data_IF_219069880425
#
_entry.id   IF_219069880425
#
_cell.length_a   1.000
_cell.length_b   1.000
_cell.length_c   1.000
_cell.angle_alpha   90.00
_cell.angle_beta   90.00
_cell.angle_gamma   90.00
#
_symmetry.space_group_name_H-M   'P 1'
#
loop_
_entity.id
_entity.type
_entity.pdbx_description
1 polymer ?
#
# COMPACT_ATOMS: atom_id res chain seq x y z
N UNK A 1 -12.88 2.30 32.43
CA UNK A 1 -11.65 2.24 31.08
C UNK A 1 -12.50 2.61 29.59
N UNK A 2 -13.40 2.96 29.41
CA UNK A 2 -13.73 3.66 28.46
C UNK A 2 -13.16 5.06 27.92
N UNK A 3 -13.36 6.03 28.69
CA UNK A 3 -12.94 7.30 28.43
C UNK A 3 -11.16 7.43 28.50
N UNK A 4 -10.59 6.55 28.55
CA UNK A 4 -9.27 6.41 28.84
C UNK A 4 -8.67 6.16 27.11
N UNK A 5 -9.77 4.59 26.85
CA UNK A 5 -9.77 4.13 25.55
C UNK A 5 -10.09 5.24 24.62
N UNK A 6 -11.06 6.09 24.35
CA UNK A 6 -11.49 7.35 23.93
C UNK A 6 -10.46 7.95 23.84
N UNK A 7 -9.84 8.57 24.86
CA UNK A 7 -8.64 9.58 24.83
C UNK A 7 -7.94 8.93 23.73
N UNK A 8 -7.64 7.66 23.75
CA UNK A 8 -6.36 7.14 22.92
C UNK A 8 -6.58 6.89 22.00
N UNK A 9 -8.15 6.70 21.47
CA UNK A 9 -8.28 6.34 19.71
C UNK A 9 -8.43 7.61 19.60
N UNK A 10 -8.60 8.47 20.30
CA UNK A 10 -8.40 10.36 19.58
C UNK A 10 -6.81 10.77 19.68
N UNK A 11 -6.17 10.21 19.69
CA UNK A 11 -4.18 10.44 19.44
C UNK A 11 -4.11 11.04 20.94
N UNK A 12 -4.59 11.03 21.86
CA UNK A 12 -4.18 11.83 22.80
C UNK A 12 -3.23 10.71 23.89
N UNK A 13 -2.02 11.30 24.10
CA UNK A 13 -0.98 10.07 24.78
C UNK A 13 -0.61 10.32 25.65
N UNK A 14 -0.53 11.51 26.52
CA UNK A 14 -0.40 12.14 27.61
C UNK A 14 -1.04 12.81 28.38
N UNK A 15 -1.78 12.50 29.55
CA UNK A 15 -2.39 13.24 30.23
C UNK A 15 -1.66 13.49 31.74
N UNK A 16 -1.83 14.71 32.57
CA UNK A 16 -1.60 15.38 33.88
C UNK A 16 -3.43 14.58 34.33
N UNK A 17 -2.66 13.61 35.22
CA UNK A 17 -3.76 12.76 36.17
C UNK A 17 -4.39 13.49 36.95
N UNK A 18 -3.72 15.00 37.75
CA UNK A 18 -3.91 15.44 38.95
C UNK A 18 -5.14 16.72 37.91
N UNK A 19 -4.40 17.39 37.15
CA UNK A 19 -5.52 18.18 36.58
C UNK A 19 -6.75 17.65 36.09
N UNK A 20 -6.50 16.46 35.59
CA UNK A 20 -7.67 15.67 34.71
C UNK A 20 -8.46 15.69 35.67
N UNK A 21 -8.22 15.12 36.99
CA UNK A 21 -9.03 14.58 38.05
C UNK A 21 -9.91 15.72 38.81
N UNK A 22 -8.76 17.15 38.79
CA UNK A 22 -9.35 18.19 39.41
C UNK A 22 -10.45 18.75 38.68
N UNK A 23 -10.70 18.88 36.98
CA UNK A 23 -11.23 18.99 36.10
C UNK A 23 -13.00 18.26 36.01
N UNK A 24 -12.53 16.86 36.30
CA UNK A 24 -13.59 16.14 36.05
C UNK A 24 -14.69 16.52 37.46
N UNK A 25 -13.77 16.24 38.58
CA UNK A 25 -14.65 17.16 40.10
C UNK A 25 -15.12 18.17 39.94
N UNK A 26 -14.38 19.44 39.17
CA UNK A 26 -15.58 20.58 39.10
C UNK A 26 -16.40 20.98 38.26
N UNK A 27 -16.35 19.71 37.01
CA UNK A 27 -17.46 19.72 36.29
C UNK A 27 -18.97 18.96 36.75
N UNK A 28 -18.26 17.57 37.86
CA UNK A 28 -19.09 16.55 38.81
C UNK A 28 -19.84 17.76 39.73
N UNK A 29 -19.61 18.34 40.45
CA UNK A 29 -19.85 19.19 41.32
C UNK A 29 -20.13 20.15 40.97
N UNK A 30 -20.74 21.07 40.37
CA UNK A 30 -20.79 22.39 39.43
C UNK A 30 -20.28 23.63 40.06
N UNK A 31 -18.75 23.41 40.58
CA UNK A 31 -17.64 24.19 41.00
C UNK A 31 -17.26 24.49 39.63
N UNK A 32 -16.75 26.14 39.57
CA UNK A 32 -16.01 26.66 38.06
C UNK A 32 -14.58 25.64 38.40
N UNK A 33 -14.55 25.30 36.84
CA UNK A 33 -13.39 25.05 36.47
C UNK A 33 -12.08 26.35 36.63
N UNK A 34 -10.63 25.60 36.57
CA UNK A 34 -9.68 26.77 36.22
C UNK A 34 -9.40 27.36 34.42
N UNK A 35 -10.14 26.52 33.48
CA UNK A 35 -10.18 26.73 32.50
C UNK A 35 -11.52 27.01 32.17
N UNK A 36 -12.22 27.65 31.05
CA UNK A 36 -13.46 28.08 31.17
C UNK A 36 -13.72 27.01 29.50
N UNK A 37 -14.84 26.31 29.31
CA UNK A 37 -15.23 25.36 28.34
C UNK A 37 -14.76 26.12 26.68
N UNK A 38 -15.45 27.50 26.69
CA UNK A 38 -14.33 27.77 25.39
C UNK A 38 -13.22 27.81 25.56
N UNK A 39 -12.29 28.48 26.23
CA UNK A 39 -10.67 28.38 26.27
C UNK A 39 -10.35 26.84 26.34
N UNK A 40 -10.84 26.00 27.06
CA UNK A 40 -10.61 24.85 26.97
C UNK A 40 -10.74 23.98 25.39
N UNK A 41 -12.12 24.72 24.55
CA UNK A 41 -12.74 23.97 23.14
C UNK A 41 -11.09 24.76 22.26
N UNK A 42 -11.02 25.56 22.46
CA UNK A 42 -10.09 26.32 21.59
C UNK A 42 -8.50 26.11 22.02
N UNK A 43 -8.13 25.47 22.87
CA UNK A 43 -6.98 24.32 23.32
C UNK A 43 -6.76 23.54 22.76
N UNK A 44 -8.33 22.41 22.67
CA UNK A 44 -8.35 21.13 22.11
C UNK A 44 -8.43 20.70 20.59
N UNK A 45 -9.12 22.12 19.91
CA UNK A 45 -8.98 22.68 18.48
C UNK A 45 -7.14 22.61 17.95
N UNK A 46 -6.96 23.46 18.89
CA UNK A 46 -5.44 23.75 18.42
C UNK A 46 -4.32 22.30 18.82
N UNK A 47 -4.63 21.65 19.82
CA UNK A 47 -3.95 19.95 20.00
C UNK A 47 -4.23 19.36 18.51
N UNK A 48 -5.40 19.18 18.46
CA UNK A 48 -5.96 18.38 17.91
C UNK A 48 -5.07 18.90 15.77
N UNK A 49 -5.39 20.35 15.88
CA UNK A 49 -4.71 20.20 14.47
C UNK A 49 -3.44 20.36 14.41
N UNK A 50 -2.62 20.16 15.07
CA UNK A 50 -1.37 19.90 15.29
C UNK A 50 -1.11 18.58 15.44
N UNK A 51 -1.55 17.66 16.12
CA UNK A 51 -1.54 16.10 15.99
C UNK A 51 -2.06 15.86 13.90
N UNK A 52 -2.60 16.67 13.92
CA UNK A 52 -3.34 15.73 12.23
C UNK A 52 -2.04 16.40 11.23
N UNK A 53 -1.46 17.45 11.44
CA UNK A 53 -0.65 18.04 10.87
C UNK A 53 0.94 17.29 10.93
N UNK A 54 1.22 16.51 12.35
CA UNK A 54 2.07 15.97 12.55
C UNK A 54 2.37 14.65 11.89
N UNK A 55 0.78 14.00 11.86
CA UNK A 55 0.49 12.57 11.32
C UNK A 55 0.45 13.02 9.41
N UNK A 56 0.61 14.16 9.24
CA UNK A 56 0.26 14.22 7.77
C UNK A 56 1.83 14.11 7.12
N UNK A 57 2.65 14.98 7.97
CA UNK A 57 3.68 15.12 7.68
C UNK A 57 5.07 13.91 7.75
N UNK A 58 4.02 12.67 8.74
CA UNK A 58 5.18 11.53 8.88
C UNK A 58 4.51 11.16 7.88
N UNK A 59 3.30 10.34 7.17
CA UNK A 59 2.70 9.87 6.07
C UNK A 59 3.04 10.63 4.87
N UNK A 60 3.50 11.89 4.75
CA UNK A 60 4.64 12.30 3.39
C UNK A 60 5.50 11.57 3.27
N UNK A 61 6.46 12.36 4.63
CA UNK A 61 7.94 11.82 4.54
C UNK A 61 7.98 10.08 4.34
N UNK A 62 7.21 9.22 4.93
CA UNK A 62 7.22 7.94 4.72
C UNK A 62 6.86 7.96 2.98
N UNK A 63 5.77 8.32 2.46
CA UNK A 63 5.38 8.36 1.10
C UNK A 63 6.24 8.80 0.41
N UNK A 64 7.04 9.25 0.51
CA UNK A 64 8.59 10.27 -0.38
C UNK A 64 9.48 9.17 -0.14
N UNK A 65 9.88 8.47 0.97
CA UNK A 65 10.54 7.37 1.34
C UNK A 65 10.25 6.13 0.17
N UNK A 66 8.91 5.65 0.38
CA UNK A 66 8.55 4.26 -0.53
C UNK A 66 8.51 4.82 -2.11
N UNK A 67 8.55 6.08 -2.25
CA UNK A 67 8.63 6.32 -3.86
C UNK A 67 9.98 6.10 -4.36
N UNK A 68 11.13 6.98 -3.22
CA UNK A 68 12.69 7.25 -3.69
C UNK A 68 13.03 5.21 -3.20
N UNK A 69 12.70 4.51 -2.51
CA UNK A 69 13.33 3.29 -2.41
C UNK A 69 12.65 2.56 -3.90
N UNK A 70 11.60 2.65 -4.32
CA UNK A 70 10.60 2.50 -5.50
C UNK A 70 11.15 2.60 -6.58
N UNK A 71 11.76 3.69 -6.93
CA UNK A 71 12.67 4.38 -8.03
C UNK A 71 14.10 3.88 -8.23
N UNK A 72 14.18 3.65 -7.15
CA UNK A 72 15.96 3.36 -6.65
C UNK A 72 16.02 1.98 -7.08
N UNK A 73 15.32 0.85 -6.49
CA UNK A 73 15.16 -0.37 -7.04
C UNK A 73 14.98 -0.73 -8.24
N UNK A 74 13.88 0.15 -9.38
CA UNK A 74 13.20 -0.54 -10.57
C UNK A 74 14.44 -0.06 -11.54
N UNK A 75 15.43 1.25 -10.95
CA UNK A 75 16.62 1.82 -11.90
C UNK A 75 17.59 1.45 -11.84
N UNK A 76 17.81 0.05 -10.68
CA UNK A 76 18.87 -1.23 -10.54
C UNK A 76 18.11 -2.75 -11.13
N UNK A 77 16.80 -2.80 -11.42
CA UNK A 77 16.75 -3.83 -12.43
C UNK A 77 16.59 -3.62 -13.69
N UNK A 78 16.48 -2.10 -14.08
CA UNK A 78 16.63 -1.81 -15.42
C UNK A 78 18.42 -2.05 -15.81
N UNK A 79 19.27 -2.00 -15.17
CA UNK A 79 20.43 -2.19 -15.69
C UNK A 79 20.72 -3.88 -15.13
N UNK A 80 19.94 -4.93 -15.22
CA UNK A 80 20.56 -6.53 -14.92
C UNK A 80 19.71 -6.62 -16.30
N UNK A 81 20.69 -8.06 -16.82
CA UNK A 81 20.69 -8.62 -17.95
C UNK A 81 19.30 -9.79 -18.23
N UNK A 82 18.60 -9.22 -19.54
CA UNK A 82 17.81 -9.52 -19.44
C UNK A 82 16.42 -8.88 -18.94
N UNK A 83 16.17 -7.73 -18.03
CA UNK A 83 15.62 -7.04 -18.01
C UNK A 83 14.99 -5.82 -19.10
N UNK A 84 13.64 -5.30 -19.35
CA UNK A 84 13.02 -5.16 -20.70
C UNK A 84 12.51 -3.75 -19.82
N UNK A 85 12.73 -2.79 -20.27
CA UNK A 85 11.90 -1.60 -19.51
C UNK A 85 11.17 -0.90 -20.83
N UNK A 86 9.51 -0.82 -20.40
CA UNK A 86 8.28 -0.34 -21.26
C UNK A 86 8.18 1.49 -20.78
N UNK A 87 7.74 1.66 -21.97
CA UNK A 87 7.41 3.55 -21.76
C UNK A 87 7.03 3.80 -20.69
N UNK A 88 5.98 3.08 -20.65
CA UNK A 88 4.73 3.10 -19.44
C UNK A 88 6.19 3.07 -17.85
N UNK A 89 7.50 2.80 -17.84
CA UNK A 89 8.03 2.11 -16.84
C UNK A 89 8.08 0.95 -15.90
N UNK A 90 6.91 0.21 -16.55
CA UNK A 90 6.73 -1.55 -16.31
C UNK A 90 8.05 -2.41 -16.96
N UNK A 91 8.71 -2.61 -16.00
CA UNK A 91 9.87 -3.24 -16.59
C UNK A 91 9.48 -5.17 -16.22
N UNK A 92 10.07 -5.94 -17.16
CA UNK A 92 9.56 -7.09 -17.18
C UNK A 92 11.33 -8.20 -17.80
N UNK A 93 11.34 -9.37 -17.17
CA UNK A 93 12.25 -10.52 -17.40
C UNK A 93 11.71 -11.64 -17.69
N UNK A 94 11.84 -12.47 -18.45
CA UNK A 94 11.96 -13.49 -19.05
C UNK A 94 12.70 -14.82 -18.99
N UNK A 95 11.85 -15.32 -17.59
CA UNK A 95 12.37 -16.81 -17.01
C UNK A 95 11.81 -18.09 -18.03
N UNK A 96 11.08 -18.27 -18.27
CA UNK A 96 10.48 -19.05 -19.18
C UNK A 96 9.58 -18.30 -20.73
N UNK A 97 9.59 -18.73 -21.44
CA UNK A 97 9.64 -18.58 -23.28
C UNK A 97 8.25 -19.58 -22.97
N UNK A 98 7.13 -18.75 -23.45
CA UNK A 98 5.89 -19.60 -24.11
C UNK A 98 5.80 -20.04 -25.56
N UNK A 99 5.13 -20.81 -25.89
CA UNK A 99 5.08 -20.70 -26.93
C UNK A 99 3.47 -20.95 -27.66
N UNK A 100 2.44 -20.51 -26.88
CA UNK A 100 1.10 -20.43 -27.08
C UNK A 100 0.59 -18.99 -27.46
N UNK A 101 -0.63 -19.13 -27.19
CA UNK A 101 -1.72 -17.89 -27.08
C UNK A 101 -1.06 -16.63 -26.69
N UNK A 102 -1.31 -15.53 -26.97
CA UNK A 102 -0.85 -14.16 -26.17
C UNK A 102 -2.21 -13.59 -26.04
N UNK A 103 -2.38 -13.20 -24.67
CA UNK A 103 -4.05 -12.65 -24.32
C UNK A 103 -3.79 -11.47 -25.01
N UNK A 104 -5.78 -10.52 -25.37
CA UNK A 104 -5.65 -9.19 -25.48
C UNK A 104 -6.29 -8.84 -24.38
N UNK A 105 -6.50 -7.11 -23.95
CA UNK A 105 -6.28 -6.63 -22.60
C UNK A 105 -8.18 -6.91 -22.17
N UNK A 106 -8.91 -7.44 -22.78
CA UNK A 106 -10.39 -7.68 -22.79
C UNK A 106 -10.07 -9.13 -21.93
N UNK A 107 -9.21 -10.47 -22.46
CA UNK A 107 -9.05 -11.81 -22.30
C UNK A 107 -9.32 -12.33 -20.90
N UNK A 108 -9.52 -13.36 -20.45
CA UNK A 108 -9.56 -13.53 -19.27
C UNK A 108 -8.34 -14.63 -19.32
N UNK A 109 -7.42 -14.61 -18.44
CA UNK A 109 -6.54 -15.71 -17.96
C UNK A 109 -6.18 -16.35 -17.21
N UNK A 110 -5.61 -17.93 -16.90
CA UNK A 110 -5.47 -18.41 -16.12
C UNK A 110 -4.57 -18.04 -15.24
N UNK A 111 -3.24 -18.06 -14.57
CA UNK A 111 -2.15 -17.73 -14.10
C UNK A 111 -1.63 -18.76 -12.48
N UNK A 112 -0.66 -18.72 -12.69
CA UNK A 112 0.10 -19.23 -11.00
C UNK A 112 0.90 -17.73 -10.75
N UNK A 113 0.74 -17.13 -9.54
CA UNK A 113 1.97 -16.13 -9.31
C UNK A 113 1.66 -16.04 -8.04
N UNK A 114 3.20 -15.42 -7.69
CA UNK A 114 3.61 -14.78 -6.61
C UNK A 114 3.78 -13.68 -6.55
N UNK A 115 3.36 -12.64 -5.42
CA UNK A 115 3.70 -11.05 -5.36
C UNK A 115 4.45 -10.95 -3.97
N UNK A 116 5.37 -9.61 -4.18
CA UNK A 116 6.15 -9.81 -3.19
C UNK A 116 6.74 -8.26 -2.64
N UNK A 117 6.66 -7.28 -2.07
CA UNK A 117 7.30 -6.25 -2.00
C UNK A 117 8.72 -6.38 -2.19
N UNK A 118 9.36 -4.97 -2.26
CA UNK A 118 11.02 -4.84 -2.66
C UNK A 118 11.76 -5.57 -1.25
N UNK A 119 11.14 -5.44 0.15
CA UNK A 119 11.61 -6.01 1.04
C UNK A 119 11.94 -7.90 1.06
N UNK A 120 11.15 -8.24 -0.27
CA UNK A 120 11.00 -10.28 -0.06
C UNK A 120 9.58 -10.58 0.75
N UNK A 121 8.98 -9.41 1.15
CA UNK A 121 7.51 -9.99 1.88
C UNK A 121 6.92 -10.17 0.79
N UNK A 122 6.40 -11.46 0.83
CA UNK A 122 5.43 -11.89 0.51
C UNK A 122 3.68 -11.52 0.63
N UNK A 123 3.03 -11.10 -0.35
CA UNK A 123 1.86 -10.40 -0.18
C UNK A 123 0.58 -11.01 -0.52
N UNK A 124 0.89 -11.82 -1.60
CA UNK A 124 -0.48 -12.91 -2.19
C UNK A 124 0.66 -13.62 -3.16
N UNK A 125 0.00 -15.28 -3.31
CA UNK A 125 0.68 -16.41 -4.10
C UNK A 125 -0.36 -16.88 -4.23
N UNK A 126 -0.19 -17.59 -5.25
CA UNK A 126 -1.78 -18.49 -6.15
C UNK A 126 -0.99 -20.11 -5.61
N UNK A 127 0.49 -19.65 -5.76
CA UNK A 127 1.20 -20.87 -5.31
C UNK A 127 0.95 -22.07 -3.41
N UNK A 128 0.78 -20.52 -2.88
CA UNK A 128 0.74 -20.98 -1.63
C UNK A 128 -0.74 -21.49 -1.09
N UNK A 129 -1.69 -21.15 -2.24
CA UNK A 129 -3.00 -21.54 -2.40
C UNK A 129 -2.91 -23.29 -2.95
N UNK A 130 -1.69 -23.61 -3.76
CA UNK A 130 -2.12 -24.55 -4.36
C UNK A 130 -3.13 -24.49 -5.56
N UNK A 131 -3.45 -23.30 -6.02
CA UNK A 131 -5.03 -22.99 -7.26
C UNK A 131 -4.44 -21.92 -8.12
N UNK A 132 -4.47 -22.13 -9.42
CA UNK A 132 -4.14 -21.02 -10.39
C UNK A 132 -5.33 -20.18 -10.03
N UNK A 133 -5.30 -18.75 -10.19
CA UNK A 133 -6.15 -18.08 -10.38
C UNK A 133 -6.76 -17.53 -11.90
N UNK A 134 -8.07 -17.12 -11.99
CA UNK A 134 -8.75 -16.60 -13.20
C UNK A 134 -8.88 -15.16 -12.69
N UNK A 135 -8.01 -14.34 -14.10
CA UNK A 135 -8.19 -12.75 -13.83
C UNK A 135 -9.21 -12.53 -15.11
N UNK A 136 -9.79 -11.76 -15.44
CA UNK A 136 -9.65 -10.71 -16.67
C UNK A 136 -8.57 -9.54 -16.50
N UNK A 137 -8.29 -9.38 -17.75
CA UNK A 137 -7.13 -8.07 -17.78
C UNK A 137 -7.41 -6.88 -17.84
N UNK A 138 -8.75 -6.88 -17.89
CA UNK A 138 -9.45 -5.48 -17.63
C UNK A 138 -9.81 -4.91 -16.74
N UNK A 139 -9.57 -6.00 -15.37
CA UNK A 139 -10.36 -6.05 -13.84
C UNK A 139 -8.97 -6.57 -12.81
N UNK A 140 -7.39 -6.32 -13.23
CA UNK A 140 -6.18 -6.13 -12.55
C UNK A 140 -5.45 -4.70 -12.43
N UNK A 141 -4.38 -4.54 -11.95
CA UNK A 141 -3.75 -3.58 -11.70
C UNK A 141 -2.92 -3.43 -12.83
N UNK A 142 -2.59 -2.06 -13.54
CA UNK A 142 -2.48 -1.41 -14.75
C UNK A 142 -0.72 -2.03 -15.58
N UNK A 143 -0.10 -2.53 -14.80
CA UNK A 143 1.46 -3.22 -14.88
C UNK A 143 0.80 -5.12 -15.15
N UNK A 144 -0.21 -5.44 -14.70
CA UNK A 144 -0.48 -6.57 -15.26
C UNK A 144 -1.29 -6.64 -16.42
N UNK A 145 -2.46 -5.64 -16.77
CA UNK A 145 -2.84 -5.25 -17.97
C UNK A 145 -2.11 -5.15 -18.89
N UNK A 146 -0.93 -4.34 -19.10
CA UNK A 146 -0.01 -4.42 -20.00
C UNK A 146 0.99 -5.30 -20.02
N UNK A 147 1.30 -5.84 -19.07
CA UNK A 147 2.99 -6.72 -18.88
C UNK A 147 2.41 -7.98 -19.73
N UNK A 148 1.39 -8.96 -19.06
CA UNK A 148 0.67 -10.09 -19.40
C UNK A 148 0.23 -10.15 -20.99
N UNK A 149 -0.45 -9.05 -21.41
CA UNK A 149 -0.20 -9.06 -22.80
C UNK A 149 1.18 -9.42 -23.47
N UNK A 150 2.32 -9.45 -22.85
CA UNK A 150 3.39 -9.84 -23.46
C UNK A 150 3.62 -10.91 -23.48
N UNK A 151 3.03 -11.95 -22.62
CA UNK A 151 3.27 -13.23 -22.45
C UNK A 151 2.29 -14.20 -23.64
N UNK A 152 3.18 -15.45 -23.55
CA UNK A 152 2.72 -16.66 -24.41
C UNK A 152 1.90 -17.19 -23.31
N UNK A 153 0.86 -18.37 -23.77
CA UNK A 153 0.71 -19.22 -23.10
C UNK A 153 1.72 -20.37 -22.74
N UNK A 154 2.11 -20.81 -21.10
CA UNK A 154 3.16 -21.79 -21.07
C UNK A 154 4.73 -20.85 -20.81
N UNK A 155 4.38 -19.25 -20.47
CA UNK A 155 6.00 -18.12 -20.11
C UNK A 155 5.85 -18.43 -18.55
N UNK A 156 6.38 -17.76 -18.54
CA UNK A 156 7.03 -17.54 -16.79
C UNK A 156 7.75 -16.39 -16.95
N UNK A 157 7.13 -14.90 -16.18
CA UNK A 157 7.88 -13.48 -16.27
C UNK A 157 7.87 -12.95 -14.75
N UNK A 158 8.83 -12.49 -14.47
CA UNK A 158 9.35 -11.23 -13.64
C UNK A 158 9.13 -10.35 -14.00
N UNK A 159 8.21 -9.25 -13.14
CA UNK A 159 7.68 -7.92 -13.74
C UNK A 159 7.91 -7.33 -12.41
N UNK A 160 8.63 -5.95 -12.42
CA UNK A 160 8.62 -5.10 -11.30
C UNK A 160 7.94 -3.93 -11.86
N UNK A 161 7.22 -3.57 -11.30
CA UNK A 161 5.70 -2.71 -11.14
C UNK A 161 6.19 -1.42 -10.44
N UNK A 162 6.31 0.11 -11.12
CA UNK A 162 6.11 1.01 -10.15
C UNK A 162 4.62 1.39 -9.53
N UNK A 163 4.46 1.84 -8.60
CA UNK A 163 3.31 2.25 -7.69
C UNK A 163 2.34 2.31 -8.52
N UNK A 164 2.53 3.44 -9.78
CA UNK A 164 1.21 4.16 -10.31
C UNK A 164 0.54 2.76 -11.06
N UNK A 165 1.39 1.96 -12.10
CA UNK A 165 0.84 1.20 -12.71
C UNK A 165 0.41 0.03 -11.92
N UNK A 166 0.12 -0.14 -10.02
CA UNK A 166 0.33 -1.05 -9.24
C UNK A 166 -0.92 -0.24 -8.17
N UNK A 167 -0.70 -0.24 -7.05
CA UNK A 167 -1.84 0.54 -6.18
C UNK A 167 -1.86 1.64 -5.49
N UNK A 168 -1.13 2.60 -6.39
CA UNK A 168 -0.91 4.11 -6.37
C UNK A 168 -0.42 4.29 -4.93
N UNK A 169 -0.80 5.55 -4.81
CA UNK A 169 -0.81 6.35 -3.96
C UNK A 169 -2.11 6.15 -2.61
N UNK A 170 -2.64 5.03 -2.31
CA UNK A 170 -2.81 4.49 -1.42
C UNK A 170 -2.68 3.06 -1.08
N UNK A 171 -2.43 2.56 -1.38
CA UNK A 171 -1.42 1.05 -1.42
C UNK A 171 -3.25 0.22 -1.35
N UNK A 172 -2.85 -1.03 -0.26
CA UNK A 172 -3.72 -1.90 -0.10
C UNK A 172 -3.99 -1.88 1.54
N UNK A 173 -4.84 -1.55 2.41
CA UNK A 173 -4.73 -1.72 3.58
C UNK A 173 -4.71 -2.73 4.09
N UNK A 174 -3.23 -2.98 5.26
CA UNK A 174 -2.83 -3.95 5.73
C UNK A 174 -2.19 -5.15 4.57
N UNK A 175 -1.56 -5.07 3.59
CA UNK A 175 -1.03 -6.20 2.85
C UNK A 175 0.23 -5.12 2.03
N UNK A 176 -0.30 -3.97 1.16
CA UNK A 176 0.58 -3.22 0.01
C UNK A 176 0.35 -1.42 0.90
N UNK A 177 2.05 -1.15 0.97
CA UNK A 177 2.12 0.29 1.48
C UNK A 177 1.53 1.25 0.59
N UNK A 178 1.39 2.86 0.69
CA UNK A 178 1.22 3.56 0.01
C UNK A 178 2.90 3.94 -0.62
N UNK A 179 2.62 4.24 -2.25
CA UNK A 179 3.37 3.98 -2.76
C UNK A 179 4.47 3.12 -3.24
N UNK A 180 4.19 1.58 -2.72
CA UNK A 180 5.04 0.67 -3.08
C UNK A 180 5.50 0.26 -4.25
N UNK A 181 6.46 0.36 -5.08
CA UNK A 181 6.74 -0.37 -5.99
C UNK A 181 6.36 -1.62 -6.15
N UNK A 182 6.38 -2.85 -6.74
CA UNK A 182 6.00 -4.21 -6.44
C UNK A 182 6.72 -4.98 -7.44
N UNK A 183 7.33 -6.75 -7.21
CA UNK A 183 7.17 -7.57 -8.08
C UNK A 183 6.30 -8.41 -7.91
N UNK A 184 6.09 -8.92 -9.31
CA UNK A 184 4.94 -9.88 -9.41
C UNK A 184 6.10 -11.71 -10.34
N UNK A 185 5.87 -12.81 -10.18
CA UNK A 185 6.53 -13.83 -11.18
C UNK A 185 5.00 -13.91 -11.72
N UNK A 186 5.03 -14.09 -13.16
CA UNK A 186 3.44 -14.43 -12.89
C UNK A 186 3.67 -15.74 -14.58
N UNK A 187 3.35 -16.85 -14.36
CA UNK A 187 3.30 -18.18 -14.68
C UNK A 187 1.65 -18.07 -16.20
N UNK A 188 1.84 -17.40 -16.71
CA UNK A 188 0.43 -17.72 -17.51
C UNK A 188 0.09 -19.46 -18.35
N UNK A 189 -0.59 -19.75 -18.39
CA UNK A 189 -1.14 -21.11 -17.98
C UNK A 189 -2.31 -20.94 -19.31
N UNK A 190 -3.52 -20.19 -19.50
CA UNK A 190 -3.97 -20.33 -20.33
C UNK A 190 -4.84 -19.21 -20.41
N UNK A 191 -4.84 -18.99 -21.87
CA UNK A 191 -5.84 -17.77 -22.59
C UNK A 191 -7.69 -18.16 -22.79
N UNK A 192 -8.03 -17.79 -21.91
CA UNK A 192 -9.60 -18.25 -21.66
C UNK A 192 -10.56 -17.27 -23.06
#
# INVERSE_FOLDING_TARGET
>A
MSIAHNMMSSGIKEVNFEDFAAGLKAVLTGAQPEVSFEEAGQLLDKYFAALEAEQKAQMEAMSAMMREEGEGYLAAKAKEDGVVVLPSGLQYKVLTEGNGKKPSATDKVKCHYEGTLLNGSKFDSSYDRNEPAVFGLNQVIPGWTEGVQLMSEGSKYEFYIPYDLAYGAHGAPGAIPPYAALTFVVELLEVL
#
